data_IF_899519835111
#
_entry.id   IF_899519835111
#
_cell.length_a   1.000
_cell.length_b   1.000
_cell.length_c   1.000
_cell.angle_alpha   90.00
_cell.angle_beta   90.00
_cell.angle_gamma   90.00
#
_symmetry.space_group_name_H-M   'P 1'
#
loop_
_entity.id
_entity.type
_entity.pdbx_description
1 polymer ?
#
# COMPACT_ATOMS: atom_id res chain seq x y z
N UNK A 1 -14.83 1.59 -3.44
CA UNK A 1 -15.12 -0.20 -3.77
C UNK A 1 -15.14 -0.53 -2.42
N UNK A 2 -16.00 -1.57 -2.35
CA UNK A 2 -15.83 -2.45 -1.03
C UNK A 2 -14.99 -3.73 -1.14
N UNK A 3 -13.87 -4.13 -0.84
CA UNK A 3 -13.28 -4.82 -1.19
C UNK A 3 -14.08 -6.85 -0.72
N UNK A 4 -13.94 -7.56 -1.75
CA UNK A 4 -14.78 -9.05 -1.74
C UNK A 4 -13.93 -9.63 -0.62
N UNK A 5 -14.66 -10.28 0.31
CA UNK A 5 -14.45 -10.77 1.45
C UNK A 5 -12.47 -11.96 1.39
N UNK A 6 -12.60 -12.36 0.10
CA UNK A 6 -11.65 -13.15 -0.48
C UNK A 6 -9.74 -12.51 -0.56
N UNK A 7 -9.85 -10.85 -0.79
CA UNK A 7 -8.76 -10.06 -0.86
C UNK A 7 -8.24 -9.52 0.37
N UNK A 8 -9.07 -9.80 1.38
CA UNK A 8 -8.78 -9.43 2.96
C UNK A 8 -7.40 -10.02 3.38
N UNK A 9 -6.37 -9.56 3.84
CA UNK A 9 -5.31 -10.16 4.53
C UNK A 9 -4.55 -9.95 5.76
N UNK A 10 -5.70 -8.72 6.59
CA UNK A 10 -5.48 -8.43 7.60
C UNK A 10 -5.53 -6.97 8.09
N UNK A 11 -6.47 -6.84 9.25
CA UNK A 11 -6.74 -5.28 9.79
C UNK A 11 -6.64 -4.89 10.89
N UNK A 12 -6.52 -3.52 11.52
CA UNK A 12 -6.24 -3.12 13.00
C UNK A 12 -8.00 -2.88 13.14
N UNK A 13 -7.74 -1.48 14.45
CA UNK A 13 -9.13 -0.79 14.55
C UNK A 13 -8.56 0.54 13.38
N UNK A 14 -7.55 0.90 12.68
CA UNK A 14 -7.81 2.18 12.27
C UNK A 14 -7.32 1.49 10.28
N UNK A 15 -6.58 0.48 10.04
CA UNK A 15 -6.52 0.45 9.04
C UNK A 15 -7.36 -1.16 8.23
N UNK A 16 -7.31 -1.38 7.05
CA UNK A 16 -7.24 -2.60 6.13
C UNK A 16 -6.30 -2.43 4.99
N UNK A 17 -5.90 -3.93 5.32
CA UNK A 17 -4.76 -4.36 4.20
C UNK A 17 -5.63 -5.88 3.18
N UNK A 18 -5.47 -5.18 1.80
CA UNK A 18 -5.82 -6.44 1.09
C UNK A 18 -4.76 -6.81 0.07
N UNK A 19 -4.75 -7.71 -0.69
CA UNK A 19 -3.99 -8.18 -1.93
C UNK A 19 -4.43 -7.20 -3.16
N UNK A 20 -3.40 -6.62 -3.84
CA UNK A 20 -3.69 -5.81 -5.07
C UNK A 20 -3.83 -6.71 -6.38
N UNK A 21 -4.99 -6.40 -6.66
CA UNK A 21 -5.44 -7.18 -7.88
C UNK A 21 -4.57 -7.99 -8.98
N UNK A 22 -3.42 -6.71 -9.20
CA UNK A 22 -2.37 -6.67 -10.59
C UNK A 22 -1.41 -6.68 -9.90
N UNK A 23 -0.82 -7.94 -8.95
CA UNK A 23 0.57 -7.01 -8.20
C UNK A 23 1.75 -6.96 -8.51
N UNK A 24 2.23 -6.71 -8.46
CA UNK A 24 3.39 -5.95 -9.57
C UNK A 24 5.30 -6.61 -8.54
N UNK A 25 4.64 -7.37 -7.98
CA UNK A 25 6.27 -8.40 -7.40
C UNK A 25 4.82 -9.22 -6.87
N UNK A 26 5.86 -10.42 -6.28
CA UNK A 26 5.33 -11.50 -5.79
C UNK A 26 4.30 -11.47 -4.32
N UNK A 27 4.95 -10.57 -3.97
CA UNK A 27 4.02 -9.85 -3.08
C UNK A 27 3.43 -8.29 -3.29
N UNK A 28 2.35 -8.05 -3.22
CA UNK A 28 1.82 -6.73 -3.18
C UNK A 28 0.55 -6.16 -2.61
N UNK A 29 0.84 -5.87 -1.71
CA UNK A 29 -0.33 -5.36 -0.76
C UNK A 29 -1.09 -3.81 -0.38
N UNK A 30 -2.06 -3.94 -0.65
CA UNK A 30 -2.61 -1.96 -0.57
C UNK A 30 -3.46 -1.97 1.01
N UNK A 31 -2.41 -1.45 1.83
CA UNK A 31 -2.63 -0.90 3.46
C UNK A 31 -3.88 0.30 3.01
N UNK A 32 -4.95 0.21 3.47
CA UNK A 32 -5.77 1.56 3.52
C UNK A 32 -6.29 1.86 4.78
N UNK A 33 -6.40 2.98 5.29
CA UNK A 33 -7.08 3.48 6.40
C UNK A 33 -9.07 2.92 6.45
N UNK A 34 -9.41 2.63 7.40
CA UNK A 34 -10.42 2.44 7.58
C UNK A 34 -11.55 3.52 7.66
N UNK A 35 -11.26 4.66 8.03
CA UNK A 35 -12.28 5.85 8.12
C UNK A 35 -12.41 5.87 6.24
N UNK A 36 -11.46 5.79 5.35
CA UNK A 36 -11.64 6.35 4.34
C UNK A 36 -12.09 5.69 3.51
N UNK A 37 -12.70 3.80 3.95
CA UNK A 37 -13.18 2.93 2.99
C UNK A 37 -14.77 3.46 3.18
N UNK A 38 -15.02 4.16 4.41
CA UNK A 38 -16.79 4.40 4.70
C UNK A 38 -16.78 5.85 4.42
N UNK A 39 -16.09 6.73 4.51
CA UNK A 39 -16.10 8.00 4.26
C UNK A 39 -14.77 8.88 3.59
N UNK A 40 -14.66 8.42 2.29
CA UNK A 40 -13.31 8.94 2.05
C UNK A 40 -12.98 10.42 2.31
N UNK A 41 -12.01 10.34 3.51
CA UNK A 41 -11.38 12.57 3.18
C UNK A 41 -9.74 12.30 2.67
N UNK A 42 -9.36 11.48 2.74
CA UNK A 42 -7.87 11.43 2.77
C UNK A 42 -8.04 10.64 1.00
N UNK A 43 -7.59 11.57 -0.01
CA UNK A 43 -7.90 11.09 -1.19
C UNK A 43 -6.64 10.57 -2.07
N UNK A 44 -5.07 10.96 -1.38
CA UNK A 44 -3.90 11.48 -1.77
C UNK A 44 -3.20 12.24 -0.64
N UNK A 45 -1.72 11.79 -1.02
CA UNK A 45 -0.43 12.71 -0.24
C UNK A 45 -0.78 13.88 -0.06
N UNK A 46 -1.77 14.68 -0.96
CA UNK A 46 -1.49 15.99 -0.80
C UNK A 46 -2.83 16.50 0.45
N UNK A 47 -3.22 15.26 0.84
CA UNK A 47 -4.53 16.21 1.72
C UNK A 47 -4.26 15.44 3.47
N UNK A 48 -3.15 15.34 3.30
CA UNK A 48 -2.80 14.81 4.61
C UNK A 48 -2.22 15.90 5.77
N UNK A 49 -2.27 15.64 6.90
CA UNK A 49 -2.19 16.40 7.84
C UNK A 49 -1.56 15.94 8.95
N UNK A 50 -0.38 16.83 9.65
CA UNK A 50 0.23 15.90 11.22
C UNK A 50 -1.01 15.50 12.22
N UNK A 51 -2.63 15.77 11.47
CA UNK A 51 -3.41 15.00 12.46
C UNK A 51 -3.70 13.55 12.03
N UNK A 52 -2.88 13.32 10.88
CA UNK A 52 -3.18 11.80 10.09
C UNK A 52 -1.65 11.09 10.64
N UNK A 53 -0.56 11.48 11.38
CA UNK A 53 0.55 10.80 11.65
C UNK A 53 -0.04 9.22 11.94
N UNK A 54 -0.86 9.47 12.96
CA UNK A 54 -1.31 8.25 13.74
C UNK A 54 -1.65 7.00 12.99
N UNK A 55 -2.96 7.43 11.86
CA UNK A 55 -3.30 6.45 10.86
C UNK A 55 -2.02 5.93 9.63
N UNK A 56 -1.10 7.17 9.75
CA UNK A 56 -0.05 6.56 8.69
C UNK A 56 0.69 5.60 9.46
N UNK A 57 1.06 6.03 10.62
CA UNK A 57 1.76 4.53 11.43
C UNK A 57 1.51 3.37 11.74
N UNK A 58 -0.22 3.19 11.47
CA UNK A 58 -1.15 2.34 12.05
C UNK A 58 -0.55 1.64 10.47
N UNK A 59 -0.77 2.31 9.61
CA UNK A 59 -0.93 1.19 8.15
C UNK A 59 0.20 0.85 7.77
N UNK A 60 1.60 1.75 8.13
CA UNK A 60 2.62 1.09 7.58
C UNK A 60 3.26 -0.23 8.67
N UNK A 61 2.95 -0.06 10.37
CA UNK A 61 2.60 -1.45 11.00
C UNK A 61 2.31 -2.74 10.22
N UNK A 62 0.91 -2.11 10.11
CA UNK A 62 0.58 -3.77 9.69
C UNK A 62 0.84 -3.99 8.44
N UNK A 63 1.27 -3.28 7.33
CA UNK A 63 2.23 -3.07 5.70
C UNK A 63 3.37 -4.54 6.66
N UNK A 64 4.21 -3.92 7.65
CA UNK A 64 5.62 -4.63 7.77
C UNK A 64 5.58 -5.77 8.74
N UNK A 65 3.90 -6.18 9.23
CA UNK A 65 3.61 -7.00 10.23
C UNK A 65 3.27 -8.49 8.33
N UNK A 66 2.47 -7.76 7.34
CA UNK A 66 2.37 -8.85 6.27
C UNK A 66 3.56 -9.22 5.80
N UNK A 67 4.34 -8.18 5.92
CA UNK A 67 5.78 -8.66 5.19
C UNK A 67 6.49 -9.62 5.52
N UNK A 68 6.79 -9.51 7.30
CA UNK A 68 7.17 -10.39 8.01
C UNK A 68 6.30 -11.79 8.13
N UNK A 69 5.11 -11.73 7.69
CA UNK A 69 4.15 -13.23 7.70
C UNK A 69 4.64 -14.14 6.51
N UNK A 70 5.20 -13.17 5.16
CA UNK A 70 5.85 -13.42 3.83
C UNK A 70 6.76 -14.76 4.37
N UNK A 71 7.48 -14.60 5.38
CA UNK A 71 8.76 -15.01 5.77
C UNK A 71 10.09 -14.53 5.24
N UNK A 72 10.07 -13.25 4.57
CA UNK A 72 11.15 -12.79 4.10
C UNK A 72 11.32 -11.14 4.95
N UNK A 73 12.35 -10.89 5.13
CA UNK A 73 13.22 -9.70 5.99
C UNK A 73 12.09 -8.57 5.51
N UNK A 74 12.11 -7.32 6.48
CA UNK A 74 11.71 -6.06 5.91
C UNK A 74 12.32 -5.51 4.23
N UNK A 75 13.75 -5.53 4.69
CA UNK A 75 14.96 -4.86 3.99
C UNK A 75 14.48 -5.83 2.23
N UNK A 76 13.66 -6.80 2.23
CA UNK A 76 13.28 -6.83 0.53
C UNK A 76 11.66 -6.27 0.49
N UNK A 77 11.20 -5.30 1.24
CA UNK A 77 10.01 -4.92 0.87
C UNK A 77 10.35 -2.96 0.35
N UNK A 78 9.40 -2.70 -0.06
CA UNK A 78 9.11 -0.70 0.08
C UNK A 78 7.98 -0.58 0.58
N UNK A 79 7.64 0.14 1.17
CA UNK A 79 6.53 0.75 1.76
C UNK A 79 6.03 2.22 1.50
N UNK A 80 5.25 2.76 1.12
CA UNK A 80 5.06 4.30 0.17
C UNK A 80 3.65 4.53 -0.63
N UNK A 81 3.76 5.35 -1.18
CA UNK A 81 2.46 5.92 -1.73
C UNK A 81 2.87 6.71 -3.11
N UNK A 82 1.90 6.18 -4.23
CA UNK A 82 2.13 6.86 -5.72
C UNK A 82 1.98 8.19 -4.78
N UNK A 83 2.47 9.47 -5.75
CA UNK A 83 2.65 10.73 -6.20
C UNK A 83 1.50 10.58 -7.31
N UNK A 84 0.45 11.54 -7.16
CA UNK A 84 -0.46 11.57 -8.41
C UNK A 84 -1.48 10.25 -8.48
N UNK A 85 -1.74 9.53 -7.66
CA UNK A 85 -2.36 8.30 -7.65
C UNK A 85 -4.11 8.64 -8.03
N UNK A 86 -4.04 7.81 -9.49
CA UNK A 86 -5.74 7.89 -9.93
C UNK A 86 -6.60 6.99 -8.72
N UNK A 87 -6.00 5.83 -8.27
CA UNK A 87 -6.89 5.07 -7.16
C UNK A 87 -7.17 6.06 -6.23
N UNK A 88 -8.44 5.97 -5.73
CA UNK A 88 -9.01 7.00 -4.15
C UNK A 88 -9.56 5.92 -3.35
N UNK A 89 -9.69 5.99 -2.17
CA UNK A 89 -9.02 6.65 -1.25
C UNK A 89 -7.79 6.20 -0.85
N UNK A 90 -6.86 6.87 -0.10
CA UNK A 90 -5.42 6.97 0.19
C UNK A 90 -4.75 5.47 0.10
N UNK A 91 -4.02 4.73 -0.14
CA UNK A 91 -3.66 3.18 -0.14
C UNK A 91 -1.77 3.45 0.26
N UNK A 92 -0.97 2.44 1.23
CA UNK A 92 0.21 2.51 1.35
C UNK A 92 0.28 1.31 0.47
N UNK A 93 1.40 1.30 -0.72
CA UNK A 93 1.97 -0.25 -1.06
C UNK A 93 2.61 -0.92 0.07
N UNK A 94 2.49 -2.17 0.14
CA UNK A 94 3.64 -2.95 0.86
C UNK A 94 3.73 -3.79 -0.04
N UNK A 95 4.79 -3.89 -0.67
CA UNK A 95 5.67 -4.12 -2.12
C UNK A 95 6.82 -5.07 -1.74
N UNK A 96 7.25 -6.25 -2.38
CA UNK A 96 8.43 -6.69 -2.47
C UNK A 96 9.02 -6.29 -3.28
N UNK A 97 10.71 -5.89 -3.35
CA UNK A 97 11.49 -5.97 -4.20
C UNK A 97 11.68 -6.69 -5.20
N UNK A 98 11.34 -8.31 -5.73
CA UNK A 98 12.01 -8.92 -6.61
C UNK A 98 11.06 -8.17 -7.97
N UNK A 99 9.75 -7.56 -7.92
CA UNK A 99 9.40 -7.39 -8.82
C UNK A 99 8.63 -8.69 -10.17
N UNK A 100 8.90 -10.07 -9.48
CA UNK A 100 8.47 -10.78 -10.56
C UNK A 100 6.91 -10.80 -10.62
N UNK A 101 6.29 -10.31 -11.68
CA UNK A 101 4.48 -10.94 -11.49
C UNK A 101 4.72 -10.44 -13.65
N UNK A 102 3.46 -11.26 -13.55
CA UNK A 102 2.92 -11.03 -14.96
C UNK A 102 2.12 -9.98 -15.03
N UNK A 103 1.66 -9.52 -14.12
CA UNK A 103 1.23 -7.70 -14.06
C UNK A 103 2.08 -6.54 -14.00
N UNK A 104 3.77 -6.94 -14.49
CA UNK A 104 4.37 -5.85 -14.41
C UNK A 104 5.00 -6.11 -16.17
N UNK A 105 3.79 -5.39 -16.81
CA UNK A 105 3.83 -5.50 -18.45
C UNK A 105 4.32 -4.37 -19.07
N UNK A 106 5.24 -3.17 -18.32
CA UNK A 106 5.24 -1.72 -18.57
C UNK A 106 6.05 -1.20 -18.05
N UNK A 107 7.01 -0.39 -18.92
CA UNK A 107 8.19 0.54 -18.18
C UNK A 107 7.28 1.50 -17.13
N UNK A 108 6.58 1.72 -17.40
CA UNK A 108 5.86 2.71 -16.73
C UNK A 108 5.26 2.14 -14.97
N UNK A 109 5.10 0.89 -15.03
CA UNK A 109 4.59 0.08 -13.85
C UNK A 109 6.12 0.17 -12.83
N UNK A 110 7.29 -0.26 -13.76
CA UNK A 110 8.50 -0.37 -12.71
C UNK A 110 8.70 1.06 -12.30
N UNK A 111 8.67 1.88 -13.11
CA UNK A 111 9.06 3.32 -13.21
C UNK A 111 8.22 3.39 -11.50
N UNK A 112 7.07 3.86 -11.87
CA UNK A 112 5.81 3.96 -10.26
C UNK A 112 6.89 3.53 -8.91
N UNK A 113 7.59 2.34 -8.60
CA UNK A 113 7.85 1.89 -7.55
C UNK A 113 9.35 2.21 -7.62
N UNK A 114 10.55 2.70 -8.60
CA UNK A 114 11.67 2.78 -8.66
C UNK A 114 12.49 4.43 -9.24
N UNK A 115 10.99 5.01 -8.93
CA UNK A 115 11.45 6.29 -9.00
C UNK A 115 10.75 7.23 -7.76
N UNK A 116 10.99 8.73 -8.01
CA UNK A 116 10.63 9.70 -7.37
C UNK A 116 8.89 9.44 -7.06
N UNK A 117 8.42 9.35 -8.08
CA UNK A 117 6.84 9.07 -7.82
C UNK A 117 6.34 8.24 -6.97
N UNK A 118 7.29 7.06 -6.46
CA UNK A 118 6.85 6.48 -5.17
C UNK A 118 7.49 7.12 -4.03
N UNK A 119 6.48 8.07 -2.97
CA UNK A 119 6.81 8.33 -2.12
C UNK A 119 7.14 7.40 -0.96
N UNK A 120 8.29 7.05 -0.16
CA UNK A 120 8.33 6.27 0.68
C UNK A 120 7.44 6.72 1.83
N UNK A 121 7.62 5.58 2.61
CA UNK A 121 6.79 5.64 3.91
C UNK A 121 7.61 6.77 4.93
N UNK A 122 8.92 6.25 5.21
CA UNK A 122 10.14 6.90 5.75
C UNK A 122 11.21 8.23 5.69
#
# INVERSE_FOLDING_TARGET
>A
MIAKSSCHVGSTKLSIAIKDRYPKARFHYLVLPRKDVIDPKILSVHDLTVADILQLEDMFRLGQQLALATGMGLDKFQFGYHIGAHMKPLHMHAISRDFDSPALKRTRHWNIFNEKIFLTHE
#
